data_IF_982191080874
#
_entry.id   IF_982191080874
#
_cell.length_a   1.000
_cell.length_b   1.000
_cell.length_c   1.000
_cell.angle_alpha   90.00
_cell.angle_beta   90.00
_cell.angle_gamma   90.00
#
_symmetry.space_group_name_H-M   'P 1'
#
loop_
_entity.id
_entity.type
_entity.pdbx_description
1 polymer ?
#
# COMPACT_ATOMS: atom_id res chain seq x y z
N UNK A 1 -2.19 1.91 -5.77
CA UNK A 1 -3.22 2.63 -6.68
C UNK A 1 -4.28 2.61 -6.23
N UNK A 2 -5.28 4.04 -6.09
CA UNK A 2 -6.74 3.84 -5.74
C UNK A 2 -6.99 4.16 -7.15
N UNK A 3 -8.17 2.61 -7.92
CA UNK A 3 -8.26 3.17 -9.23
C UNK A 3 -10.02 3.82 -9.20
N UNK A 4 -10.52 3.71 -7.91
CA UNK A 4 -11.95 4.13 -7.71
C UNK A 4 -12.53 3.27 -8.39
N UNK A 5 -12.53 1.62 -8.19
CA UNK A 5 -13.66 0.43 -8.44
C UNK A 5 -13.56 -0.10 -7.73
N UNK A 6 -13.15 -0.03 -6.56
CA UNK A 6 -13.03 -0.82 -5.29
C UNK A 6 -14.18 -0.66 -3.49
N UNK A 7 -14.64 0.67 -4.34
CA UNK A 7 -15.46 1.33 -2.72
C UNK A 7 -14.51 1.60 -1.98
N UNK A 8 -13.51 1.94 -2.21
CA UNK A 8 -12.62 2.19 -1.33
C UNK A 8 -11.67 3.75 -1.39
N UNK A 9 -11.47 4.20 -0.36
CA UNK A 9 -11.30 3.86 1.07
C UNK A 9 -12.82 3.94 1.76
N UNK A 10 -13.61 3.35 2.60
CA UNK A 10 -14.73 3.97 3.20
C UNK A 10 -14.01 4.04 4.43
N UNK A 11 -14.93 5.89 4.53
CA UNK A 11 -14.53 6.78 5.91
C UNK A 11 -15.52 6.27 6.85
N UNK A 12 -15.12 6.06 7.99
CA UNK A 12 -16.31 6.03 9.21
C UNK A 12 -15.93 7.14 10.22
N UNK A 13 -16.99 8.40 10.15
CA UNK A 13 -17.19 9.02 11.18
C UNK A 13 -17.65 8.56 12.34
N UNK A 14 -16.79 7.89 13.27
CA UNK A 14 -17.41 7.13 14.46
C UNK A 14 -16.63 8.14 15.74
N UNK A 15 -16.39 9.23 14.85
CA UNK A 15 -15.94 10.32 16.20
C UNK A 15 -17.03 11.27 16.62
N UNK A 16 -18.36 11.29 15.91
CA UNK A 16 -19.14 12.40 15.58
C UNK A 16 -18.82 13.51 16.19
N UNK A 17 -17.50 14.37 15.41
CA UNK A 17 -17.14 15.46 15.30
C UNK A 17 -17.55 15.85 14.27
N UNK A 18 -17.30 17.58 13.98
CA UNK A 18 -17.30 18.34 12.46
C UNK A 18 -16.12 17.76 11.80
N UNK A 19 -15.03 17.48 12.44
CA UNK A 19 -13.74 17.99 11.88
C UNK A 19 -13.02 16.23 12.09
N UNK A 20 -12.25 15.68 11.32
CA UNK A 20 -11.57 14.96 11.16
C UNK A 20 -10.94 14.48 12.57
N UNK A 21 -11.34 13.32 13.95
CA UNK A 21 -10.80 13.62 14.74
C UNK A 21 -10.53 12.01 15.69
N UNK A 22 -10.27 11.72 16.97
CA UNK A 22 -9.72 10.49 17.26
C UNK A 22 -10.86 9.37 16.97
N UNK A 23 -11.02 8.24 16.55
CA UNK A 23 -12.18 7.07 16.56
C UNK A 23 -12.58 7.15 15.24
N UNK A 24 -12.43 7.58 14.47
CA UNK A 24 -12.46 7.27 12.70
C UNK A 24 -11.66 6.97 12.50
N UNK A 25 -12.27 5.60 11.28
CA UNK A 25 -11.92 4.29 10.97
C UNK A 25 -11.85 4.93 9.49
N UNK A 26 -10.69 3.99 8.86
CA UNK A 26 -10.79 4.31 7.46
C UNK A 26 -10.22 2.76 6.96
N UNK A 27 -11.23 1.43 6.75
CA UNK A 27 -10.85 0.56 6.24
C UNK A 27 -10.59 0.64 4.28
N UNK A 28 -9.58 0.37 4.38
CA UNK A 28 -9.09 0.24 2.44
C UNK A 28 -8.27 -1.34 1.82
N UNK A 29 -8.78 -1.14 0.50
CA UNK A 29 -8.11 -1.79 -0.37
C UNK A 29 -7.84 -1.04 -1.78
N UNK A 30 -6.72 -1.19 -1.66
CA UNK A 30 -6.30 -0.78 -3.28
C UNK A 30 -5.09 -1.75 -3.75
N UNK A 31 -5.21 -1.50 -5.32
CA UNK A 31 -4.48 -2.31 -6.29
C UNK A 31 -3.00 -2.29 -6.21
N UNK A 32 -2.25 -3.38 -6.28
CA UNK A 32 -0.49 -2.85 -6.01
C UNK A 32 0.29 -3.22 -7.42
N UNK A 33 0.69 -2.79 -7.74
CA UNK A 33 1.52 -3.03 -9.02
C UNK A 33 3.41 -3.38 -9.03
N UNK A 34 3.89 -3.60 -9.91
CA UNK A 34 4.97 -4.41 -9.55
C UNK A 34 5.96 -2.36 -9.59
N UNK A 35 7.41 -2.28 -9.22
CA UNK A 35 7.84 -1.10 -8.91
C UNK A 35 7.80 -0.29 -10.15
N UNK A 36 8.35 -1.49 -11.69
CA UNK A 36 8.23 -1.13 -12.47
C UNK A 36 7.04 -0.61 -13.55
N UNK A 37 6.25 -0.53 -13.08
CA UNK A 37 4.16 -0.71 -13.54
C UNK A 37 4.06 -1.31 -14.84
N UNK A 38 4.91 -2.79 -14.50
CA UNK A 38 4.34 -3.45 -16.22
C UNK A 38 3.60 -4.68 -15.62
N UNK A 39 3.18 -4.74 -14.33
CA UNK A 39 2.67 -6.01 -13.76
C UNK A 39 1.61 -5.43 -12.62
N UNK A 40 0.37 -6.07 -12.75
CA UNK A 40 -0.33 -6.22 -11.80
C UNK A 40 -0.13 -7.19 -10.98
N UNK A 41 0.35 -6.64 -9.32
CA UNK A 41 0.61 -8.07 -8.58
C UNK A 41 -0.50 -8.42 -7.35
N UNK A 42 -1.17 -8.12 -7.00
CA UNK A 42 -2.35 -7.99 -5.80
C UNK A 42 -3.18 -6.05 -5.78
N UNK A 43 -3.13 -6.59 -3.89
CA UNK A 43 -4.04 -5.72 -3.28
C UNK A 43 -3.47 -5.25 -2.18
N UNK A 44 -2.93 -4.12 -2.01
CA UNK A 44 -3.45 -4.01 -0.22
C UNK A 44 -4.80 -4.19 0.57
N UNK A 45 -4.91 -4.50 1.58
CA UNK A 45 -6.22 -4.17 2.14
C UNK A 45 -5.91 -4.01 3.91
N UNK A 46 -6.44 -3.51 4.60
CA UNK A 46 -6.39 -3.16 6.36
C UNK A 46 -6.91 -2.39 6.77
N UNK A 47 -6.77 -1.45 7.36
CA UNK A 47 -7.62 -0.12 8.53
C UNK A 47 -6.22 0.84 8.94
N UNK A 48 -6.71 2.17 8.49
CA UNK A 48 -6.22 3.04 9.27
C UNK A 48 -7.14 3.58 10.35
N UNK A 49 -6.67 3.55 12.03
CA UNK A 49 -7.15 4.73 13.04
C UNK A 49 -6.86 6.03 12.42
N UNK A 50 -7.51 7.42 12.49
CA UNK A 50 -7.03 8.48 12.91
C UNK A 50 -6.53 8.84 14.22
N UNK A 51 -5.83 9.60 14.40
CA UNK A 51 -5.03 9.95 15.48
C UNK A 51 -4.87 10.95 15.73
N UNK A 52 -4.79 12.31 14.78
CA UNK A 52 -4.69 13.65 14.77
C UNK A 52 -5.52 14.22 13.63
N UNK A 53 -6.26 14.97 13.54
CA UNK A 53 -6.58 15.87 12.54
C UNK A 53 -4.97 17.43 12.55
N UNK A 54 -4.32 17.69 11.24
CA UNK A 54 -3.54 19.05 11.69
C UNK A 54 -3.90 20.32 10.92
N UNK A 55 -4.72 21.19 11.42
CA UNK A 55 -5.66 21.99 10.52
C UNK A 55 -4.71 22.43 9.63
N UNK A 56 -3.87 23.26 10.36
CA UNK A 56 -2.95 24.14 10.03
C UNK A 56 -2.27 23.88 8.76
N UNK A 57 -1.69 22.85 8.71
CA UNK A 57 -1.20 22.15 7.57
C UNK A 57 -2.53 21.05 6.67
N UNK A 58 -4.03 20.92 7.00
CA UNK A 58 -4.31 20.46 6.17
C UNK A 58 -4.23 18.92 6.09
N UNK A 59 -3.63 18.06 6.92
CA UNK A 59 -4.00 17.37 6.82
C UNK A 59 -4.12 16.15 8.07
N UNK A 60 -3.94 14.50 7.64
CA UNK A 60 -4.04 14.08 8.65
C UNK A 60 -2.92 12.93 9.36
N UNK A 61 -2.89 12.24 10.66
CA UNK A 61 -2.08 11.69 11.25
C UNK A 61 -2.98 9.92 11.41
N UNK A 62 -2.60 9.08 10.95
CA UNK A 62 -3.17 7.80 11.47
C UNK A 62 -2.17 7.20 11.88
N UNK A 63 -3.59 5.72 12.49
CA UNK A 63 -2.28 4.45 12.53
C UNK A 63 -2.71 3.55 11.53
N UNK A 64 -2.00 2.74 10.99
CA UNK A 64 -2.08 1.96 9.81
C UNK A 64 -1.84 0.84 10.19
N UNK A 65 -2.88 -0.43 10.04
CA UNK A 65 -2.34 -1.45 9.98
C UNK A 65 -2.97 -2.29 8.76
N UNK A 66 -2.04 -2.77 7.98
CA UNK A 66 -2.56 -3.74 6.65
C UNK A 66 -1.54 -4.67 6.40
N UNK A 67 -1.81 -5.09 5.20
CA UNK A 67 -1.02 -6.38 4.77
C UNK A 67 -1.05 -6.01 2.81
N UNK A 68 0.05 -6.33 2.09
CA UNK A 68 0.33 -6.47 0.84
C UNK A 68 0.21 -7.84 0.75
N UNK A 69 -0.72 -8.01 -0.65
CA UNK A 69 -1.37 -9.60 -0.89
C UNK A 69 -0.18 -10.12 -2.45
N UNK A 70 0.49 -10.45 -2.73
CA UNK A 70 1.30 -10.90 -4.11
C UNK A 70 0.98 -12.18 -4.64
N UNK A 71 -0.45 -12.68 -4.73
CA UNK A 71 -1.29 -13.93 -5.34
C UNK A 71 -0.58 -14.92 -4.63
N UNK A 72 -0.06 -15.90 -5.75
CA UNK A 72 0.30 -17.17 -4.88
C UNK A 72 1.87 -17.16 -4.04
N UNK A 73 2.60 -15.79 -4.35
CA UNK A 73 3.89 -15.34 -3.97
C UNK A 73 3.74 -15.08 -2.05
N UNK A 74 2.58 -15.28 -1.69
CA UNK A 74 2.08 -14.96 0.08
C UNK A 74 1.80 -13.47 -0.35
N UNK A 75 2.23 -12.70 1.29
CA UNK A 75 1.73 -11.45 1.55
C UNK A 75 2.62 -11.02 2.82
N UNK A 76 3.03 -9.63 2.90
CA UNK A 76 3.33 -8.94 4.14
C UNK A 76 2.50 -8.12 4.72
N UNK A 77 2.53 -7.85 6.08
CA UNK A 77 1.99 -7.25 7.27
C UNK A 77 2.45 -6.85 7.72
N UNK A 78 2.34 -5.32 7.73
CA UNK A 78 3.03 -3.64 8.39
C UNK A 78 2.22 -3.03 9.41
N UNK A 79 2.87 -2.38 10.01
CA UNK A 79 2.00 -1.42 10.69
C UNK A 79 2.78 -0.45 11.42
N UNK A 80 2.25 0.96 11.32
CA UNK A 80 2.72 2.27 11.80
C UNK A 80 2.34 3.46 11.01
N UNK A 81 2.90 4.53 11.51
CA UNK A 81 2.18 6.27 11.29
C UNK A 81 2.39 5.95 9.50
N UNK A 82 0.93 6.65 8.99
CA UNK A 82 0.41 7.24 7.60
C UNK A 82 0.03 8.39 7.54
N UNK A 83 1.55 9.45 7.84
CA UNK A 83 1.41 10.87 7.46
C UNK A 83 0.97 11.59 5.94
N UNK A 84 -0.37 12.12 5.53
CA UNK A 84 -1.18 12.31 4.93
C UNK A 84 -0.02 14.06 3.67
N UNK A 85 1.22 14.21 4.27
CA UNK A 85 1.74 15.12 4.37
C UNK A 85 3.43 15.50 4.28
N UNK A 86 3.86 13.93 4.31
CA UNK A 86 4.90 13.59 4.50
C UNK A 86 5.64 11.96 4.57
N UNK A 87 6.74 11.73 3.63
CA UNK A 87 6.86 10.42 3.96
C UNK A 87 7.17 9.68 5.09
N UNK A 88 6.63 8.45 5.20
CA UNK A 88 7.10 7.50 6.44
C UNK A 88 7.68 6.28 6.29
N UNK A 89 7.97 5.63 7.79
CA UNK A 89 8.35 4.54 7.86
C UNK A 89 7.44 3.65 8.48
N UNK A 90 7.24 2.18 7.84
CA UNK A 90 6.03 1.67 9.15
C UNK A 90 6.96 0.40 9.22
N UNK A 91 6.70 -0.37 9.86
CA UNK A 91 7.09 -1.63 10.57
C UNK A 91 6.83 -3.05 9.85
N UNK A 92 7.58 -3.93 9.27
CA UNK A 92 7.48 -5.17 8.41
C UNK A 92 7.19 -5.90 9.59
N UNK A 93 6.14 -6.66 10.29
CA UNK A 93 5.67 -7.01 11.39
C UNK A 93 5.41 -8.48 10.86
N UNK A 94 5.50 -9.29 9.68
CA UNK A 94 6.08 -10.44 9.19
C UNK A 94 5.51 -10.75 7.86
N UNK A 95 4.86 -11.75 7.19
CA UNK A 95 4.48 -12.04 5.68
C UNK A 95 4.73 -14.36 5.81
N UNK A 96 4.02 -14.19 4.92
CA UNK A 96 3.76 -16.18 4.39
C UNK A 96 4.17 -15.87 3.20
N UNK A 97 4.11 -17.47 2.30
CA UNK A 97 4.89 -18.11 1.73
C UNK A 97 6.29 -17.45 1.41
N UNK A 98 6.95 -16.84 0.54
CA UNK A 98 7.94 -16.52 0.60
C UNK A 98 8.63 -15.59 1.08
N UNK A 99 7.74 -14.99 1.67
CA UNK A 99 8.02 -13.92 2.65
C UNK A 99 7.82 -14.77 4.45
N UNK A 100 7.90 -15.59 4.88
CA UNK A 100 7.82 -16.40 5.78
C UNK A 100 8.86 -16.43 6.94
N UNK A 101 9.02 -15.47 7.79
CA UNK A 101 9.92 -14.79 8.46
C UNK A 101 10.47 -13.51 8.31
N UNK A 102 9.72 -12.85 7.22
CA UNK A 102 9.99 -11.49 7.18
C UNK A 102 10.20 -10.71 8.09
N UNK A 103 10.97 -9.74 8.31
CA UNK A 103 11.02 -8.60 9.36
C UNK A 103 11.86 -7.55 8.85
N UNK A 104 11.37 -6.35 9.23
CA UNK A 104 12.52 -4.92 8.96
C UNK A 104 11.68 -3.33 8.82
N UNK A 105 11.22 -2.75 7.79
CA UNK A 105 10.93 -1.80 7.52
C UNK A 105 10.45 -1.68 5.71
N UNK A 106 9.48 -0.90 5.85
CA UNK A 106 8.90 -0.67 4.51
C UNK A 106 8.68 1.16 4.25
N UNK A 107 9.35 1.95 3.35
CA UNK A 107 9.35 2.84 3.14
C UNK A 107 7.66 3.83 3.00
N UNK A 108 6.65 4.36 2.70
CA UNK A 108 6.08 4.85 2.18
C UNK A 108 6.19 6.10 1.95
N UNK A 109 6.10 6.47 0.37
CA UNK A 109 6.15 7.87 -0.36
C UNK A 109 4.51 7.99 -0.79
N UNK A 110 3.99 9.07 -0.36
CA UNK A 110 2.72 9.58 -0.72
C UNK A 110 3.08 10.60 -2.00
N UNK A 111 2.58 10.09 -2.92
CA UNK A 111 2.97 10.61 -4.74
C UNK A 111 1.78 12.06 -4.57
N UNK A 112 0.46 11.01 -4.83
CA UNK A 112 -0.81 12.10 -5.29
C UNK A 112 -2.23 11.94 -3.81
N UNK A 113 -1.99 12.03 -2.93
CA UNK A 113 -3.15 12.03 -2.09
C UNK A 113 -4.14 11.40 -2.68
N UNK A 114 -5.51 11.21 -2.57
CA UNK A 114 -4.98 9.89 -1.71
C UNK A 114 -4.91 8.48 -2.41
N UNK A 115 -4.69 8.79 -3.75
CA UNK A 115 -4.75 8.18 -4.91
C UNK A 115 -3.57 7.10 -5.24
N UNK A 116 -2.12 7.70 -5.27
CA UNK A 116 -0.83 7.03 -5.46
C UNK A 116 -0.12 6.89 -4.61
N UNK A 117 0.38 5.60 -4.11
CA UNK A 117 1.42 5.70 -2.97
C UNK A 117 2.76 5.06 -3.52
N UNK A 118 3.74 5.32 -3.49
CA UNK A 118 4.68 3.67 -3.87
C UNK A 118 5.93 3.52 -2.47
N UNK A 119 5.92 2.50 -2.42
CA UNK A 119 6.55 1.70 -1.06
C UNK A 119 7.74 1.05 -1.44
N UNK A 120 9.03 1.34 -0.84
CA UNK A 120 10.46 0.21 -0.78
C UNK A 120 10.41 -0.34 0.40
N UNK A 121 10.35 -1.47 -0.07
CA UNK A 121 10.68 -2.22 1.60
C UNK A 121 11.80 -2.91 1.65
N UNK A 122 12.31 -2.62 2.90
CA UNK A 122 14.19 -3.21 3.48
C UNK A 122 13.83 -4.74 4.23
N UNK A 123 13.46 -5.47 3.39
CA UNK A 123 12.86 -6.89 3.77
C UNK A 123 14.96 -7.66 4.50
N UNK A 124 14.35 -8.15 5.58
CA UNK A 124 15.55 -9.11 6.26
C UNK A 124 14.69 -10.69 6.69
N UNK A 125 15.14 -11.37 6.53
CA UNK A 125 15.04 -12.70 7.17
C UNK A 125 14.73 -13.75 6.42
N UNK A 126 14.68 -13.43 4.87
CA UNK A 126 14.32 -14.12 4.09
C UNK A 126 15.10 -14.72 2.90
N UNK A 127 15.17 -15.41 2.20
CA UNK A 127 15.97 -15.95 0.68
C UNK A 127 16.15 -14.62 -0.59
N UNK A 128 16.63 -14.16 -1.02
CA UNK A 128 16.74 -13.87 -2.60
C UNK A 128 15.19 -14.22 -3.15
N UNK A 129 14.45 -12.74 -3.43
CA UNK A 129 13.32 -12.62 -3.99
C UNK A 129 13.34 -12.88 -5.51
N UNK A 130 12.15 -13.79 -6.05
CA UNK A 130 11.82 -14.08 -7.34
C UNK A 130 11.88 -13.12 -8.27
N UNK A 131 12.98 -13.13 -9.21
CA UNK A 131 13.45 -12.49 -10.50
C UNK A 131 12.11 -11.16 -11.00
N UNK A 132 11.03 -12.11 -10.71
CA UNK A 132 9.89 -11.05 -11.40
C UNK A 132 9.00 -10.27 -10.11
N UNK A 133 9.67 -10.34 -9.00
CA UNK A 133 9.41 -9.13 -8.01
C UNK A 133 10.42 -8.32 -8.04
N UNK A 134 12.13 -8.35 -8.42
CA UNK A 134 12.81 -7.68 -9.20
C UNK A 134 12.77 -6.92 -9.93
N UNK A 135 13.39 -5.39 -9.99
CA UNK A 135 14.01 -4.74 -11.01
C UNK A 135 13.81 -3.72 -10.88
N UNK A 136 14.41 -2.93 -11.95
CA UNK A 136 14.61 -1.04 -11.78
C UNK A 136 13.00 -0.82 -11.55
N UNK A 137 12.63 0.35 -10.57
CA UNK A 137 11.55 0.58 -10.60
C UNK A 137 11.66 2.32 -11.68
N UNK A 138 10.14 2.59 -11.82
CA UNK A 138 9.88 3.90 -12.45
C UNK A 138 10.24 4.79 -11.03
N UNK A 139 10.80 6.08 -11.32
CA UNK A 139 10.74 7.25 -10.24
C UNK A 139 9.55 7.71 -9.98
N UNK A 140 9.36 7.66 -9.11
CA UNK A 140 7.80 7.96 -8.13
C UNK A 140 7.64 9.57 -8.78
N UNK A 141 6.63 9.64 -9.13
CA UNK A 141 5.80 10.85 -9.68
C UNK A 141 4.71 11.13 -10.11
N UNK A 142 3.81 12.31 -10.51
CA UNK A 142 2.16 12.31 -10.14
C UNK A 142 1.63 11.52 -11.32
N UNK A 143 2.88 11.45 -12.77
CA UNK A 143 2.07 11.41 -13.72
C UNK A 143 2.54 9.52 -14.10
N UNK A 144 2.79 9.08 -13.05
CA UNK A 144 3.01 7.70 -13.53
C UNK A 144 1.88 6.57 -13.12
N UNK A 145 1.52 6.21 -14.46
CA UNK A 145 0.66 5.17 -14.60
C UNK A 145 1.15 3.58 -14.73
N UNK A 146 0.00 2.41 -14.07
CA UNK A 146 0.44 1.38 -14.73
C UNK A 146 0.64 1.64 -16.49
N UNK A 147 1.32 0.07 -17.04
CA UNK A 147 0.78 -0.20 -18.64
C UNK A 147 -0.47 -0.40 -18.56
N UNK A 148 -1.17 -0.86 -19.80
CA UNK A 148 -2.26 -0.59 -20.34
C UNK A 148 -2.78 -2.39 -19.88
N UNK A 149 -1.41 -3.18 -20.41
CA UNK A 149 -1.59 -4.95 -20.06
C UNK A 149 -1.60 -4.78 -18.36
N UNK A 150 -0.48 -4.47 -17.69
CA UNK A 150 -1.03 -4.51 -16.31
C UNK A 150 -2.51 -4.30 -15.98
N UNK A 151 -3.22 -3.20 -16.05
CA UNK A 151 -4.13 -2.48 -15.81
C UNK A 151 -5.69 -3.88 -16.17
N UNK A 152 -5.31 -4.05 -17.57
CA UNK A 152 -6.11 -4.69 -18.22
C UNK A 152 -5.74 -6.42 -17.48
N UNK A 153 -5.23 -6.33 -16.69
CA UNK A 153 -4.79 -8.19 -16.08
C UNK A 153 -4.16 -9.07 -17.56
N UNK A 154 -3.55 -8.47 -18.29
CA UNK A 154 -3.21 -9.44 -19.57
C UNK A 154 -2.31 -10.48 -18.95
N UNK A 155 -2.57 -11.60 -19.52
CA UNK A 155 -1.65 -12.83 -18.35
C UNK A 155 -0.22 -12.65 -18.88
N UNK A 156 0.44 -11.99 -19.58
CA UNK A 156 1.73 -11.95 -19.18
C UNK A 156 2.03 -10.54 -18.06
N UNK A 157 1.29 -9.59 -17.87
CA UNK A 157 1.28 -8.56 -17.20
C UNK A 157 0.30 -8.44 -15.48
N UNK A 158 0.26 -9.98 -15.42
CA UNK A 158 -0.08 -10.25 -14.43
C UNK A 158 0.34 -11.49 -13.93
N UNK A 159 0.87 -11.44 -12.04
CA UNK A 159 1.54 -12.35 -11.91
C UNK A 159 0.26 -13.53 -11.48
N UNK A 160 0.85 -14.89 -11.45
CA UNK A 160 -0.13 -15.97 -10.96
C UNK A 160 -0.83 -15.96 -9.87
N UNK A 161 -2.12 -16.25 -10.17
CA UNK A 161 -3.46 -16.25 -9.22
C UNK A 161 -3.11 -14.66 -8.22
N UNK A 162 -2.88 -13.63 -8.94
CA UNK A 162 -2.98 -12.24 -8.76
C UNK A 162 -4.19 -12.18 -7.93
N UNK A 163 -3.76 -11.32 -6.58
CA UNK A 163 -5.19 -11.26 -5.99
C UNK A 163 -6.17 -10.07 -5.97
N UNK A 164 -7.09 -10.07 -6.44
CA UNK A 164 -8.13 -8.88 -6.50
C UNK A 164 -9.13 -8.79 -5.45
#
# INVERSE_FOLDING_TARGET
>A
MNERDRGSPMYLRLSEKPVNALGDLVPFSNKLYHGNLQKRIGITAGLCVLIQHLPEIKADRYEAMYSFYFGDYGHLSVQGAYLTHEDTYLAVTGGSGIFEGAYGQVKLQQIVFPFKLFYTFYLKGIPDLPEELLGQHVPPSADVEPSPAAMAMEPHAVIKNCTD
#
